data_IF_560485323033
#
_entry.id   IF_560485323033
#
_cell.length_a   1.000
_cell.length_b   1.000
_cell.length_c   1.000
_cell.angle_alpha   90.00
_cell.angle_beta   90.00
_cell.angle_gamma   90.00
#
_symmetry.space_group_name_H-M   'P 1'
#
loop_
_entity.id
_entity.type
_entity.pdbx_description
1 polymer ?
#
# COMPACT_ATOMS: atom_id res chain seq x y z
N UNK A 1 12.36 -1.83 -7.63
CA UNK A 1 10.89 -1.68 -6.82
C UNK A 1 11.31 -1.33 -5.63
N UNK A 2 10.49 -0.27 -5.19
CA UNK A 2 10.38 0.38 -3.68
C UNK A 2 9.44 -0.53 -3.10
N UNK A 3 9.15 -0.98 -2.09
CA UNK A 3 8.51 -1.39 -0.96
C UNK A 3 7.92 -0.41 0.32
N UNK A 4 7.28 0.37 0.70
CA UNK A 4 6.93 1.32 1.56
C UNK A 4 6.28 0.47 2.60
N UNK A 5 6.48 -0.01 3.44
CA UNK A 5 5.64 -0.48 5.04
C UNK A 5 5.08 0.77 5.59
N UNK A 6 4.03 0.47 5.75
CA UNK A 6 3.22 0.98 6.33
C UNK A 6 2.77 0.87 7.93
N UNK A 7 4.06 1.41 8.31
CA UNK A 7 4.65 1.20 9.63
C UNK A 7 3.65 1.77 10.87
N UNK A 8 2.88 0.54 11.09
CA UNK A 8 2.05 0.88 12.57
C UNK A 8 0.67 0.39 12.08
N UNK A 9 0.26 -1.85 11.66
CA UNK A 9 -1.13 -2.05 12.20
C UNK A 9 -1.26 -2.05 13.73
N UNK A 10 -2.46 -1.07 14.45
CA UNK A 10 -3.52 -1.88 13.75
C UNK A 10 -4.38 -0.32 13.01
N UNK A 11 -5.34 -0.41 12.08
CA UNK A 11 -6.37 0.53 11.77
C UNK A 11 -5.66 1.36 10.15
N UNK A 12 -5.96 0.31 9.25
CA UNK A 12 -4.48 0.74 7.82
C UNK A 12 -5.55 1.49 7.02
N UNK A 13 -4.85 2.41 6.77
CA UNK A 13 -5.05 3.22 5.34
C UNK A 13 -4.81 2.48 4.38
N UNK A 14 -6.11 2.51 2.95
CA UNK A 14 -6.14 2.26 2.14
C UNK A 14 -6.31 3.24 1.00
N UNK A 15 -4.96 3.66 0.07
CA UNK A 15 -4.77 4.65 -0.45
C UNK A 15 -5.05 4.23 -1.97
N UNK A 16 -5.10 3.30 -2.84
CA UNK A 16 -4.98 2.22 -3.95
C UNK A 16 -7.11 1.78 -4.02
N UNK A 17 -7.45 2.83 -4.31
CA UNK A 17 -8.89 2.56 -4.59
C UNK A 17 -10.50 1.95 -3.72
N UNK A 18 -10.63 2.91 -3.42
CA UNK A 18 -11.98 3.00 -2.67
C UNK A 18 -12.55 4.29 -1.34
N UNK A 19 -13.12 4.69 -2.00
CA UNK A 19 -14.20 5.78 -1.47
C UNK A 19 -13.16 6.35 0.05
N UNK A 20 -13.20 8.10 -0.36
CA UNK A 20 -12.80 8.60 0.27
C UNK A 20 -12.96 8.36 2.05
N UNK A 21 -12.19 9.18 2.57
CA UNK A 21 -12.39 9.88 4.03
C UNK A 21 -13.29 10.16 4.38
N UNK A 22 -14.91 9.39 4.63
CA UNK A 22 -16.04 10.03 5.03
C UNK A 22 -16.19 10.94 6.15
N UNK A 23 -15.18 10.59 6.86
CA UNK A 23 -15.15 11.35 8.54
C UNK A 23 -14.88 13.14 8.74
N UNK A 24 -14.16 13.15 7.74
CA UNK A 24 -13.52 14.87 8.23
C UNK A 24 -14.43 15.57 7.45
N UNK A 25 -15.23 16.35 8.54
CA UNK A 25 -16.00 17.65 7.44
C UNK A 25 -15.26 18.95 7.57
N UNK A 26 -14.73 18.83 6.55
CA UNK A 26 -13.76 20.37 6.57
C UNK A 26 -12.30 19.65 5.12
N UNK A 27 -12.24 19.61 3.82
CA UNK A 27 -11.66 19.67 3.06
C UNK A 27 -9.90 19.94 3.24
N UNK A 28 -9.74 20.72 4.14
CA UNK A 28 -8.41 21.25 4.31
C UNK A 28 -7.81 20.69 5.55
N UNK A 29 -8.29 19.91 6.29
CA UNK A 29 -8.18 19.10 7.35
C UNK A 29 -7.89 17.86 7.01
N UNK A 30 -8.50 17.51 5.92
CA UNK A 30 -8.65 16.12 5.21
C UNK A 30 -7.27 15.74 4.70
N UNK A 31 -7.01 16.89 3.94
CA UNK A 31 -5.32 17.14 3.10
C UNK A 31 -5.09 16.93 3.95
N UNK A 32 -4.28 17.42 4.63
CA UNK A 32 -3.14 17.89 5.86
C UNK A 32 -3.08 16.03 6.48
N UNK A 33 -4.39 15.59 7.10
CA UNK A 33 -4.07 14.68 7.62
C UNK A 33 -3.26 13.32 6.33
N UNK A 34 -3.91 13.64 5.35
CA UNK A 34 -3.40 12.19 4.05
C UNK A 34 -1.77 13.18 4.16
N UNK A 35 -1.88 13.99 3.95
CA UNK A 35 -0.26 14.56 3.55
C UNK A 35 0.38 14.29 4.76
N UNK A 36 0.32 14.19 6.25
CA UNK A 36 0.68 13.97 7.17
C UNK A 36 0.92 12.20 6.84
N UNK A 37 -0.14 11.65 7.16
CA UNK A 37 -0.04 10.11 6.67
C UNK A 37 1.41 9.60 5.34
N UNK A 38 0.69 10.04 4.15
CA UNK A 38 1.73 9.93 3.06
C UNK A 38 3.05 10.12 3.42
N UNK A 39 3.34 11.07 3.99
CA UNK A 39 4.81 11.67 4.63
C UNK A 39 5.45 10.76 5.11
N UNK A 40 4.77 10.11 5.67
CA UNK A 40 5.41 8.96 7.15
C UNK A 40 5.57 7.78 6.74
N UNK A 41 4.43 6.97 5.48
CA UNK A 41 4.92 5.75 5.22
C UNK A 41 5.99 6.04 3.75
N UNK A 42 6.04 7.13 3.34
CA UNK A 42 7.73 6.97 2.42
C UNK A 42 9.05 7.01 2.89
N UNK A 43 8.53 7.08 4.29
CA UNK A 43 10.05 7.97 5.06
C UNK A 43 10.79 6.32 4.76
N UNK A 44 12.46 6.97 4.81
CA UNK A 44 13.81 5.40 4.31
C UNK A 44 13.20 4.70 5.01
N UNK A 45 13.35 4.71 6.42
CA UNK A 45 13.19 3.77 7.71
C UNK A 45 12.22 3.02 7.21
N UNK A 46 11.24 2.81 6.67
CA UNK A 46 10.38 2.30 6.12
C UNK A 46 9.76 1.39 4.91
N UNK A 47 10.83 1.68 3.97
CA UNK A 47 11.21 1.48 2.54
C UNK A 47 12.07 0.86 2.47
N UNK A 48 12.19 -0.71 1.84
CA UNK A 48 12.83 -1.15 1.29
C UNK A 48 13.26 -1.48 -0.68
N UNK A 49 14.08 -0.87 -1.19
CA UNK A 49 14.30 -0.78 -2.41
C UNK A 49 15.20 -2.56 -2.92
N UNK A 50 14.44 -2.82 -3.88
CA UNK A 50 14.02 -4.14 -4.48
C UNK A 50 14.83 -3.86 -5.75
N UNK A 51 16.53 -4.28 -6.27
CA UNK A 51 17.08 -4.39 -7.45
C UNK A 51 16.98 -5.82 -7.96
N UNK A 52 15.70 -5.06 -9.47
CA UNK A 52 15.45 -7.10 -9.71
C UNK A 52 16.74 -7.75 -11.23
N UNK A 53 17.10 -8.72 -10.90
CA UNK A 53 17.59 -9.39 -11.70
C UNK A 53 16.99 -10.69 -12.12
N UNK A 54 17.41 -10.81 -13.55
CA UNK A 54 16.66 -12.64 -14.22
C UNK A 54 16.62 -13.65 -13.24
N UNK A 55 15.21 -14.01 -12.89
CA UNK A 55 15.01 -15.02 -11.95
C UNK A 55 14.54 -14.80 -10.79
N UNK A 56 14.59 -13.64 -10.14
CA UNK A 56 13.99 -13.00 -9.08
C UNK A 56 13.05 -12.96 -8.68
N UNK A 57 12.58 -13.24 -7.32
CA UNK A 57 10.72 -13.35 -7.16
C UNK A 57 10.69 -12.43 -6.26
N UNK A 58 9.71 -11.65 -6.33
CA UNK A 58 9.44 -10.68 -4.70
C UNK A 58 7.74 -11.19 -4.42
N UNK A 59 7.68 -11.43 -2.95
CA UNK A 59 6.37 -11.76 -2.55
C UNK A 59 6.07 -10.49 -1.49
N UNK A 60 5.20 -9.78 -1.39
CA UNK A 60 4.83 -8.92 -0.44
C UNK A 60 3.33 -9.29 -0.43
N UNK A 61 3.13 -8.84 0.92
CA UNK A 61 1.41 -8.42 1.68
C UNK A 61 0.86 -7.62 1.32
N UNK A 62 -0.18 -7.49 0.53
CA UNK A 62 -1.09 -6.14 -0.36
C UNK A 62 -1.45 -5.41 1.18
N UNK A 63 -1.59 -5.89 2.26
CA UNK A 63 -2.73 -5.72 3.54
C UNK A 63 -2.18 -4.47 3.97
N UNK A 64 -0.57 -4.76 3.54
CA UNK A 64 0.20 -3.80 5.09
C UNK A 64 1.47 -2.90 4.32
N UNK A 65 1.57 -2.93 3.01
CA UNK A 65 2.58 -2.36 1.91
C UNK A 65 2.23 -1.63 0.94
N UNK A 66 2.58 -0.90 0.36
CA UNK A 66 2.32 0.39 -0.68
C UNK A 66 3.89 0.23 -1.23
N UNK A 67 3.62 -0.34 -2.80
CA UNK A 67 4.63 -0.22 -3.49
C UNK A 67 4.64 0.75 -4.64
N UNK A 68 6.50 0.98 -5.43
CA UNK A 68 5.87 2.10 -6.42
C UNK A 68 6.84 1.36 -7.51
N UNK A 69 6.97 1.33 -8.60
CA UNK A 69 7.76 1.18 -9.79
C UNK A 69 8.89 2.37 -9.75
N UNK A 70 9.84 2.15 -9.48
CA UNK A 70 10.72 2.92 -10.07
C UNK A 70 11.30 2.92 -11.84
N UNK A 71 10.75 4.27 -12.38
CA UNK A 71 11.04 3.73 -13.88
C UNK A 71 12.55 5.04 -13.89
N UNK A 72 13.26 3.89 -13.58
CA UNK A 72 15.35 4.13 -13.57
C UNK A 72 15.76 4.50 -14.67
N UNK A 73 14.65 3.08 -15.89
CA UNK A 73 15.84 2.39 -16.84
C UNK A 73 15.83 2.81 -18.45
N UNK A 74 15.19 3.85 -18.71
CA UNK A 74 15.09 4.66 -20.21
C UNK A 74 15.83 3.91 -21.07
N UNK A 75 15.52 3.54 -22.34
CA UNK A 75 15.88 2.63 -23.52
C UNK A 75 16.11 1.19 -22.92
N UNK A 76 15.36 0.96 -21.68
CA UNK A 76 15.81 -0.77 -21.48
C UNK A 76 14.16 -1.43 -21.72
N UNK A 77 14.12 -2.44 -21.70
CA UNK A 77 12.66 -3.16 -21.67
C UNK A 77 12.69 -3.83 -20.32
N UNK A 78 11.66 -3.76 -19.61
CA UNK A 78 12.12 -4.90 -18.35
C UNK A 78 10.31 -5.05 -18.32
N UNK A 79 10.31 -5.95 -17.63
CA UNK A 79 8.80 -6.86 -18.16
C UNK A 79 8.84 -8.00 -16.90
N UNK A 80 7.89 -8.03 -16.43
CA UNK A 80 7.70 -8.74 -14.96
C UNK A 80 6.16 -9.76 -15.06
N UNK A 81 6.07 -10.69 -14.85
CA UNK A 81 5.14 -11.23 -14.64
C UNK A 81 4.48 -11.10 -13.52
N UNK A 82 3.10 -11.40 -13.14
CA UNK A 82 2.85 -10.82 -11.38
C UNK A 82 1.53 -11.86 -11.25
N UNK A 83 1.39 -12.63 -9.83
CA UNK A 83 -0.15 -13.38 -9.74
C UNK A 83 -0.56 -12.36 -8.70
N UNK A 84 -1.86 -12.57 -8.27
CA UNK A 84 -1.80 -11.93 -7.29
C UNK A 84 -2.78 -13.03 -6.54
N UNK A 85 -3.28 -13.37 -4.81
CA UNK A 85 -3.90 -14.24 -4.32
C UNK A 85 -5.33 -13.37 -3.89
N UNK A 86 -5.94 -13.93 -4.28
CA UNK A 86 -7.35 -13.30 -3.50
C UNK A 86 -7.20 -13.26 -2.00
N UNK A 87 -7.46 -11.87 -1.25
CA UNK A 87 -7.83 -11.56 -0.39
C UNK A 87 -9.02 -10.98 0.08
N UNK A 88 -9.40 -11.13 1.58
CA UNK A 88 -10.74 -10.22 2.27
C UNK A 88 -10.93 -9.15 2.39
N UNK A 89 -12.60 -9.01 2.56
CA UNK A 89 -12.39 -7.50 2.77
C UNK A 89 -11.83 -6.59 4.17
N UNK A 90 -11.54 -5.85 3.71
CA UNK A 90 -10.68 -5.63 5.56
C UNK A 90 -11.50 -4.74 6.29
N UNK A 91 -11.20 -5.68 7.60
CA UNK A 91 -12.02 -5.17 8.76
C UNK A 91 -11.79 -3.57 9.62
N UNK A 92 -12.54 -2.79 9.55
CA UNK A 92 -12.75 -1.13 10.50
C UNK A 92 -12.24 -2.19 12.04
N UNK A 93 -11.39 -0.94 12.43
CA UNK A 93 -10.93 -1.42 13.93
C UNK A 93 -12.31 -0.80 14.87
N UNK A 94 -12.48 -2.03 15.53
CA UNK A 94 -13.91 -1.35 16.32
C UNK A 94 -15.08 -2.22 15.70
N UNK A 95 -15.37 -2.42 14.27
CA UNK A 95 -16.19 -3.87 13.56
C UNK A 95 -15.71 -4.93 14.13
N UNK A 96 -17.74 -5.67 14.21
CA UNK A 96 -16.79 -7.08 14.37
C UNK A 96 -16.77 -7.68 12.56
N UNK A 97 -16.36 -8.95 12.90
CA UNK A 97 -16.05 -9.40 11.19
C UNK A 97 -17.19 -9.61 10.53
N UNK A 98 -17.24 -9.20 9.13
CA UNK A 98 -18.49 -9.60 8.27
C UNK A 98 -18.08 -11.10 8.55
N UNK A 99 -19.38 -12.00 8.58
CA UNK A 99 -19.51 -13.72 8.61
C UNK A 99 -18.73 -14.14 7.47
N UNK A 100 -17.76 -14.61 7.01
CA UNK A 100 -17.33 -15.55 6.19
C UNK A 100 -18.54 -16.38 5.10
N UNK A 101 -18.98 -16.05 4.21
CA UNK A 101 -19.91 -16.49 3.37
C UNK A 101 -18.52 -17.83 2.38
N UNK A 102 -19.19 -18.59 3.43
CA UNK A 102 -18.64 -20.29 2.30
C UNK A 102 -19.36 -20.45 1.18
#
# INVERSE_FOLDING_TARGET
MQLAHNASCPGHLNAGGGRGVSAYRGDAHRRQLLAFLYSHAVRPEFTCRFVWSPGALAMWDNRCLQHFAINDYAGHRRELRRTTVLGEAPIPVGAEPAAVRA
#
